data_IF_064986997907
#
_entry.id   IF_064986997907
#
_cell.length_a   1.000
_cell.length_b   1.000
_cell.length_c   1.000
_cell.angle_alpha   90.00
_cell.angle_beta   90.00
_cell.angle_gamma   90.00
#
_symmetry.space_group_name_H-M   'P 1'
#
loop_
_entity.id
_entity.type
_entity.pdbx_description
1 polymer ?
#
# COMPACT_ATOMS: atom_id res chain seq x y z
N UNK A 1 8.29 9.90 32.63
CA UNK A 1 7.27 9.47 31.74
C UNK A 1 7.03 10.24 30.48
N UNK A 2 8.10 9.49 29.44
CA UNK A 2 7.39 10.07 28.22
C UNK A 2 5.96 9.31 27.22
N UNK A 3 5.24 10.59 27.34
CA UNK A 3 4.35 10.04 26.78
C UNK A 3 4.37 11.33 25.73
N UNK A 4 4.97 11.02 24.32
CA UNK A 4 5.19 11.42 23.58
C UNK A 4 3.61 10.42 22.94
N UNK A 5 2.46 11.06 22.89
CA UNK A 5 1.21 10.51 22.15
C UNK A 5 1.97 9.62 20.93
N UNK A 6 1.76 8.70 20.76
CA UNK A 6 2.39 7.85 19.79
C UNK A 6 1.01 8.10 18.45
N UNK A 7 0.24 8.51 18.81
CA UNK A 7 -0.81 9.13 18.05
C UNK A 7 -0.90 10.69 17.48
N UNK A 8 -0.31 11.37 17.94
CA UNK A 8 0.56 12.52 17.62
C UNK A 8 1.71 12.54 16.93
N UNK A 9 2.23 12.07 17.01
CA UNK A 9 3.52 11.85 16.05
C UNK A 9 3.10 10.50 14.70
N UNK A 10 2.09 10.31 14.78
CA UNK A 10 1.19 9.43 13.66
C UNK A 10 0.80 10.18 12.70
N UNK A 11 -0.31 11.21 13.42
CA UNK A 11 -1.12 12.35 12.49
C UNK A 11 0.11 13.24 11.86
N UNK A 12 0.98 13.81 12.60
CA UNK A 12 2.17 14.59 12.41
C UNK A 12 2.83 14.10 11.16
N UNK A 13 3.50 13.02 10.79
CA UNK A 13 3.88 12.31 10.11
C UNK A 13 2.93 12.29 8.74
N UNK A 14 2.02 11.59 8.99
CA UNK A 14 1.27 11.57 7.97
C UNK A 14 0.47 13.04 7.13
N UNK A 15 0.05 14.10 7.83
CA UNK A 15 0.20 15.77 7.19
C UNK A 15 1.69 15.84 6.43
N UNK A 16 2.85 15.42 7.31
CA UNK A 16 3.50 15.95 6.30
C UNK A 16 3.83 15.13 4.82
N UNK A 17 3.43 13.91 5.09
CA UNK A 17 3.48 13.08 3.39
C UNK A 17 2.73 13.80 2.75
N UNK A 18 1.27 14.08 3.36
CA UNK A 18 0.19 14.14 2.62
C UNK A 18 0.22 15.87 1.83
N UNK A 19 0.87 16.75 2.94
CA UNK A 19 0.96 18.12 1.99
C UNK A 19 2.97 18.70 1.73
N UNK A 20 3.55 17.86 1.10
CA UNK A 20 4.62 17.35 0.49
C UNK A 20 4.08 17.96 -0.76
N UNK A 21 5.00 19.07 -1.22
CA UNK A 21 4.93 19.48 -2.94
C UNK A 21 4.79 18.46 -4.01
N UNK A 22 5.38 17.58 -3.91
CA UNK A 22 5.41 15.94 -4.67
C UNK A 22 4.32 14.59 -4.19
N UNK A 23 3.78 14.69 -3.43
CA UNK A 23 2.48 13.93 -3.00
C UNK A 23 1.31 14.03 -3.49
N UNK A 24 0.96 13.21 -4.24
CA UNK A 24 -0.23 12.82 -5.75
C UNK A 24 -1.35 11.91 -4.30
N UNK A 25 -2.54 12.43 -4.56
CA UNK A 25 -3.48 11.46 -4.14
C UNK A 25 -3.45 10.20 -5.28
N UNK A 26 -3.68 8.58 -4.45
CA UNK A 26 -3.90 7.67 -5.65
C UNK A 26 -5.22 6.99 -5.11
N UNK A 27 -6.14 7.38 -6.32
CA UNK A 27 -7.87 6.73 -5.98
C UNK A 27 -8.02 5.39 -7.27
N UNK A 28 -8.62 4.35 -5.86
CA UNK A 28 -9.12 3.53 -7.13
C UNK A 28 -9.86 3.72 -8.28
N UNK A 29 -9.47 3.22 -9.54
CA UNK A 29 -10.01 3.32 -10.93
C UNK A 29 -11.00 2.43 -11.41
N UNK A 30 -12.04 2.14 -12.31
CA UNK A 30 -12.53 1.24 -12.83
C UNK A 30 -11.83 -0.20 -12.74
N UNK A 31 -10.54 -0.25 -13.03
CA UNK A 31 -10.00 -1.54 -13.06
C UNK A 31 -9.97 -2.32 -11.77
N UNK A 32 -9.76 -1.13 -11.14
CA UNK A 32 -9.58 -1.44 -9.78
C UNK A 32 -9.59 -3.16 -9.10
N UNK A 33 -11.05 -2.93 -8.83
CA UNK A 33 -12.21 -4.03 -8.17
C UNK A 33 -11.66 -5.46 -8.97
N UNK A 34 -11.81 -5.54 -10.21
CA UNK A 34 -11.21 -6.70 -11.25
C UNK A 34 -9.86 -7.52 -10.63
N UNK A 35 -8.77 -6.52 -10.68
CA UNK A 35 -7.64 -6.86 -10.09
C UNK A 35 -7.49 -7.30 -8.89
N UNK A 36 -8.43 -6.60 -7.72
CA UNK A 36 -8.39 -6.76 -6.51
C UNK A 36 -8.83 -8.19 -6.20
N UNK A 37 -10.18 -8.34 -6.83
CA UNK A 37 -10.57 -9.69 -6.54
C UNK A 37 -9.49 -11.08 -7.70
N UNK A 38 -9.03 -10.61 -8.52
CA UNK A 38 -8.17 -11.55 -9.43
C UNK A 38 -6.67 -12.10 -8.34
N UNK A 39 -6.42 -10.71 -7.67
CA UNK A 39 -5.49 -11.41 -6.62
C UNK A 39 -6.00 -11.70 -5.22
N UNK A 40 -7.30 -11.86 -4.71
CA UNK A 40 -7.58 -12.61 -3.79
C UNK A 40 -7.89 -13.88 -4.18
N UNK A 41 -8.12 -14.14 -5.10
CA UNK A 41 -8.26 -16.07 -6.08
C UNK A 41 -6.73 -15.89 -6.18
N UNK A 42 -5.51 -15.85 -6.59
CA UNK A 42 -4.61 -16.14 -7.28
C UNK A 42 -3.83 -16.51 -5.82
N UNK A 43 -3.98 -15.48 -4.99
CA UNK A 43 -3.14 -16.06 -3.57
C UNK A 43 -3.70 -16.77 -2.51
N UNK A 44 -4.76 -17.18 -2.56
CA UNK A 44 -6.07 -17.34 -1.63
C UNK A 44 -5.70 -16.65 -0.36
N UNK A 45 -6.01 -15.18 -0.90
CA UNK A 45 -5.32 -14.04 0.20
C UNK A 45 -6.44 -14.10 1.59
N UNK A 46 -6.02 -14.18 2.95
CA UNK A 46 -7.26 -13.82 3.84
C UNK A 46 -6.82 -13.43 5.21
N UNK A 47 -7.59 -12.85 6.26
CA UNK A 47 -7.13 -12.03 7.39
C UNK A 47 -6.77 -10.74 6.81
N UNK A 48 -4.95 -10.20 7.02
CA UNK A 48 -4.46 -9.11 6.98
C UNK A 48 -4.13 -9.44 5.55
N UNK A 49 -3.72 -9.98 4.70
CA UNK A 49 -3.59 -9.96 3.41
C UNK A 49 -4.77 -9.62 2.38
N UNK A 50 -5.93 -9.34 3.19
CA UNK A 50 -6.62 -8.87 2.04
C UNK A 50 -6.59 -7.19 1.77
N UNK A 51 -6.08 -6.91 2.90
CA UNK A 51 -6.50 -5.28 2.54
C UNK A 51 -5.02 -5.12 1.85
N UNK A 52 -4.00 -6.32 2.61
CA UNK A 52 -2.75 -6.07 1.43
C UNK A 52 -2.79 -5.87 -0.07
N UNK A 53 -3.97 -6.95 -0.54
CA UNK A 53 -4.47 -7.28 -2.06
C UNK A 53 -4.83 -5.60 -2.70
N UNK A 54 -5.80 -5.28 -1.83
CA UNK A 54 -6.16 -3.97 -2.14
C UNK A 54 -5.19 -2.87 -2.37
N UNK A 55 -4.28 -2.95 -1.38
CA UNK A 55 -3.42 -1.78 -1.63
C UNK A 55 -2.21 -2.26 -3.16
N UNK A 56 -2.06 -3.32 -3.31
CA UNK A 56 -1.53 -4.04 -3.81
C UNK A 56 -2.38 -3.99 -5.56
N UNK A 57 -3.18 -3.77 -5.69
CA UNK A 57 -4.30 -3.84 -6.55
C UNK A 57 -3.90 -2.26 -7.17
N UNK A 58 -4.17 -1.50 -6.39
CA UNK A 58 -3.74 0.12 -6.37
C UNK A 58 -2.64 0.68 -6.95
N UNK A 59 -1.70 -0.10 -6.30
CA UNK A 59 -0.41 0.26 -7.27
C UNK A 59 -0.20 -0.60 -8.54
N UNK A 60 -0.98 -1.69 -8.94
CA UNK A 60 -1.06 -2.33 -10.10
C UNK A 60 -1.50 -1.23 -11.40
N UNK A 61 -3.10 -0.72 -10.96
CA UNK A 61 -3.50 -0.16 -11.63
C UNK A 61 -3.04 1.08 -11.97
N UNK A 62 -2.59 1.65 -11.26
CA UNK A 62 -1.94 3.00 -11.28
C UNK A 62 -0.46 2.74 -12.11
N UNK A 63 -0.11 1.54 -11.85
CA UNK A 63 1.55 1.44 -12.40
C UNK A 63 2.25 2.17 -11.61
N UNK A 64 2.20 1.43 -10.12
CA UNK A 64 3.17 2.48 -9.34
C UNK A 64 4.03 1.09 -8.98
N UNK A 65 5.00 1.60 -8.56
CA UNK A 65 6.18 0.64 -7.33
C UNK A 65 5.79 0.41 -6.17
N UNK A 66 5.76 -0.29 -5.22
CA UNK A 66 5.11 -0.55 -4.32
C UNK A 66 6.40 -0.54 -3.16
N UNK A 67 6.76 0.52 -2.74
CA UNK A 67 7.71 0.84 -1.75
C UNK A 67 8.02 0.39 -0.10
N UNK A 68 8.14 -0.86 0.05
CA UNK A 68 8.11 -0.79 1.18
C UNK A 68 9.24 -1.73 2.31
N UNK A 69 9.26 -1.89 3.53
CA UNK A 69 10.18 -2.88 4.16
C UNK A 69 9.65 -4.07 4.77
N UNK A 70 8.07 -4.08 4.25
CA UNK A 70 7.60 -5.96 4.31
C UNK A 70 7.45 -6.21 3.18
N UNK A 71 8.16 -7.96 3.53
CA UNK A 71 8.18 -8.62 2.34
C UNK A 71 6.90 -9.32 1.72
N UNK A 72 5.93 -9.19 2.62
CA UNK A 72 4.67 -9.98 2.70
C UNK A 72 4.00 -9.49 0.70
N UNK A 73 4.25 -8.66 0.74
CA UNK A 73 3.81 -7.93 -0.84
C UNK A 73 4.50 -8.89 -2.16
N UNK A 74 5.22 -9.94 -1.53
CA UNK A 74 6.31 -10.86 -2.75
C UNK A 74 4.85 -11.56 -3.23
N UNK A 75 4.29 -11.77 -2.65
CA UNK A 75 3.28 -12.92 -2.79
C UNK A 75 2.09 -12.29 -4.15
N UNK A 76 2.07 -11.23 -4.30
CA UNK A 76 1.26 -10.58 -5.35
C UNK A 76 1.73 -10.41 -6.98
N UNK A 77 1.02 -11.72 -7.79
CA UNK A 77 1.68 -11.36 -9.31
C UNK A 77 1.60 -10.33 -9.85
N UNK A 78 2.56 -9.81 -10.65
CA UNK A 78 2.62 -8.24 -11.31
C UNK A 78 2.64 -7.25 -10.43
N UNK A 79 3.22 -7.78 -9.52
CA UNK A 79 2.97 -5.98 -8.47
C UNK A 79 4.71 -5.72 -8.50
N UNK A 80 4.89 -4.57 -8.79
CA UNK A 80 6.40 -4.22 -8.42
C UNK A 80 6.55 -3.56 -7.68
N UNK A 81 7.14 -4.11 -6.73
CA UNK A 81 7.56 -4.00 -5.76
C UNK A 81 9.33 -4.23 -5.03
N UNK A 82 9.63 -3.32 -3.87
CA UNK A 82 11.11 -3.16 -3.90
C UNK A 82 10.73 -2.58 -2.33
N UNK A 83 12.01 -3.03 -1.82
CA UNK A 83 12.73 -2.85 -0.46
C UNK A 83 13.56 -1.24 -0.74
N UNK A 84 13.25 -0.10 0.26
CA UNK A 84 13.80 1.20 0.44
C UNK A 84 15.25 1.49 0.15
N UNK A 85 15.72 0.25 0.70
CA UNK A 85 17.53 0.38 0.84
C UNK A 85 17.86 -0.43 0.00
N UNK A 86 17.40 -1.17 -1.29
CA UNK A 86 17.96 -2.33 -1.99
C UNK A 86 17.55 -3.60 -1.34
#
# INVERSE_FOLDING_TARGET
>A
MILCDVNVLAYAFEQAVRSAANAVPIRPGARHWSIFTDLLDTTAASGNAVPDAYLAALAIESGSEWITTGRGFARYPRLRWRHPLG
#
